data_IF_307786517820
#
_entry.id   IF_307786517820
#
_cell.length_a   1.000
_cell.length_b   1.000
_cell.length_c   1.000
_cell.angle_alpha   90.00
_cell.angle_beta   90.00
_cell.angle_gamma   90.00
#
_symmetry.space_group_name_H-M   'P 1'
#
loop_
_entity.id
_entity.type
_entity.pdbx_description
1 polymer ?
#
# COMPACT_ATOMS: atom_id res chain seq x y z
N UNK A 1 -6.25 -22.80 -1.27
CA UNK A 1 -4.83 -22.36 -0.52
C UNK A 1 -3.85 -21.67 -2.51
N UNK A 2 -4.15 -21.66 -3.57
CA UNK A 2 -3.55 -21.59 -4.58
C UNK A 2 -3.44 -19.82 -5.05
N UNK A 3 -4.73 -19.24 -4.95
CA UNK A 3 -5.06 -17.89 -4.97
C UNK A 3 -4.07 -17.12 -4.29
N UNK A 4 -3.57 -17.12 -3.09
CA UNK A 4 -2.43 -16.36 -2.30
C UNK A 4 -1.11 -16.21 -3.10
N UNK A 5 -0.75 -17.17 -3.32
CA UNK A 5 0.94 -17.79 -4.28
C UNK A 5 0.61 -16.92 -5.78
N UNK A 6 -0.57 -16.89 -6.13
CA UNK A 6 -0.46 -15.57 -7.66
C UNK A 6 -0.59 -14.50 -7.04
N UNK A 7 -1.35 -13.81 -5.97
CA UNK A 7 -0.96 -12.76 -5.48
C UNK A 7 0.13 -12.03 -5.11
N UNK A 8 0.86 -13.00 -4.91
CA UNK A 8 2.30 -12.68 -4.40
C UNK A 8 2.90 -12.42 -5.00
N UNK A 9 2.93 -13.61 -6.32
CA UNK A 9 3.74 -13.27 -7.75
C UNK A 9 3.45 -11.85 -8.60
N UNK A 10 2.24 -11.43 -8.41
CA UNK A 10 1.76 -10.35 -9.36
C UNK A 10 2.10 -9.61 -8.47
N UNK A 11 2.17 -8.96 -7.26
CA UNK A 11 2.53 -7.49 -6.53
C UNK A 11 4.32 -7.92 -7.22
N UNK A 12 4.93 -9.08 -6.45
CA UNK A 12 6.30 -8.80 -6.73
C UNK A 12 7.03 -8.86 -8.60
N UNK A 13 5.84 -9.07 -9.17
CA UNK A 13 5.93 -8.73 -11.16
C UNK A 13 5.92 -7.42 -10.92
N UNK A 14 4.85 -6.48 -10.33
CA UNK A 14 4.37 -5.17 -10.38
C UNK A 14 6.29 -4.21 -9.91
N UNK A 15 6.38 -4.63 -8.59
CA UNK A 15 7.42 -3.77 -8.14
C UNK A 15 8.95 -4.54 -9.26
N UNK A 16 8.73 -5.03 -10.09
CA UNK A 16 9.82 -5.58 -11.06
C UNK A 16 9.66 -4.42 -12.15
N UNK A 17 8.55 -4.34 -12.39
CA UNK A 17 8.08 -3.32 -13.62
C UNK A 17 7.23 -4.31 -14.45
N UNK A 18 7.35 -5.64 -14.02
CA UNK A 18 6.75 -6.26 -15.07
C UNK A 18 5.18 -7.03 -15.43
N UNK A 19 4.74 -6.19 -14.54
CA UNK A 19 3.25 -6.39 -14.66
C UNK A 19 2.85 -5.41 -13.70
N UNK A 20 1.31 -5.43 -14.05
CA UNK A 20 0.46 -4.14 -13.51
C UNK A 20 0.19 -4.36 -12.10
N UNK A 21 -0.19 -3.56 -11.17
CA UNK A 21 -0.65 -3.72 -9.77
C UNK A 21 -1.80 -4.48 -9.55
N UNK A 22 -2.31 -5.61 -8.52
CA UNK A 22 -2.93 -5.79 -8.23
C UNK A 22 -4.02 -5.33 -7.66
N UNK A 23 -4.92 -4.61 -9.04
CA UNK A 23 -6.07 -4.16 -8.96
C UNK A 23 -7.52 -4.27 -8.06
N UNK A 24 -7.45 -5.66 -8.04
CA UNK A 24 -8.76 -6.38 -7.87
C UNK A 24 -8.53 -6.43 -6.83
N UNK A 25 -8.00 -7.36 -6.13
CA UNK A 25 -7.45 -7.76 -4.65
C UNK A 25 -6.69 -6.62 -4.16
N UNK A 26 -6.47 -5.07 -3.95
CA UNK A 26 -6.14 -4.09 -3.19
C UNK A 26 -7.53 -3.55 -2.88
N UNK A 27 -8.64 -3.13 -3.92
CA UNK A 27 -9.60 -2.51 -3.88
C UNK A 27 -10.51 -3.51 -3.63
N UNK A 28 -10.39 -4.74 -3.56
CA UNK A 28 -11.86 -5.69 -2.51
C UNK A 28 -11.42 -5.39 -1.21
N UNK A 29 -10.16 -5.61 -0.34
CA UNK A 29 -9.69 -5.42 0.79
C UNK A 29 -10.00 -4.22 1.26
N UNK A 30 -9.32 -2.66 0.78
CA UNK A 30 -10.05 -1.49 1.01
C UNK A 30 -11.33 -1.11 0.70
N UNK A 31 -12.27 -2.10 0.43
CA UNK A 31 -13.80 -1.54 0.27
C UNK A 31 -14.67 -2.84 1.21
N UNK A 32 -13.71 -3.18 1.95
CA UNK A 32 -14.11 -4.44 2.99
C UNK A 32 -15.12 -3.25 4.11
N UNK A 33 -16.04 -3.64 4.83
CA UNK A 33 -16.59 -3.17 5.79
C UNK A 33 -15.80 -2.81 7.09
N UNK A 34 -15.98 -1.69 7.72
CA UNK A 34 -14.97 -1.30 8.82
C UNK A 34 -14.71 -2.50 9.91
N UNK A 35 -16.01 -3.43 10.09
CA UNK A 35 -15.84 -4.75 10.98
C UNK A 35 -14.93 -5.52 10.88
N UNK A 36 -14.80 -6.33 9.19
CA UNK A 36 -14.19 -7.02 8.68
C UNK A 36 -12.71 -5.99 8.30
N UNK A 37 -12.64 -4.79 8.07
CA UNK A 37 -11.40 -4.33 8.12
C UNK A 37 -10.64 -4.60 9.85
N UNK A 38 -11.42 -4.39 10.53
CA UNK A 38 -11.17 -4.18 11.97
C UNK A 38 -10.20 -6.03 12.32
N UNK A 39 -11.40 -6.80 11.49
CA UNK A 39 -10.99 -8.05 12.26
C UNK A 39 -9.71 -8.90 11.56
N UNK A 40 -9.48 -8.49 10.10
CA UNK A 40 -8.34 -8.47 9.09
C UNK A 40 -7.56 -8.07 9.76
N UNK A 41 -7.40 -6.70 10.32
CA UNK A 41 -6.05 -5.85 11.32
C UNK A 41 -5.58 -6.75 12.19
N UNK A 42 -6.84 -7.64 13.27
CA UNK A 42 -6.25 -8.25 14.15
C UNK A 42 -5.43 -9.55 13.53
N UNK A 43 -6.12 -10.73 12.57
CA UNK A 43 -5.76 -11.78 11.83
C UNK A 43 -4.70 -11.61 11.42
N UNK A 44 -4.43 -10.93 10.39
CA UNK A 44 -3.82 -10.42 9.09
C UNK A 44 -3.40 -8.91 8.71
N UNK A 45 -2.74 -8.39 9.88
CA UNK A 45 -2.52 -6.78 9.78
C UNK A 45 -1.88 -6.32 8.21
N UNK A 46 -0.75 -7.09 7.50
CA UNK A 46 0.15 -6.86 6.82
C UNK A 46 -0.93 -6.87 5.49
N UNK A 47 -1.84 -7.44 5.67
CA UNK A 47 -2.50 -7.51 4.25
C UNK A 47 -3.53 -6.18 4.08
N UNK A 48 -3.96 -6.09 4.99
CA UNK A 48 -4.78 -4.52 5.36
C UNK A 48 -4.08 -2.91 4.84
N UNK A 49 -2.95 -3.06 5.55
CA UNK A 49 -1.94 -2.02 5.72
C UNK A 49 -0.86 -2.03 4.15
N UNK A 50 -0.89 -2.99 3.77
CA UNK A 50 -0.01 -3.10 2.30
C UNK A 50 -1.42 -2.91 1.31
N UNK A 51 -2.85 -3.22 1.34
CA UNK A 51 -3.91 -2.81 0.60
C UNK A 51 -3.78 -1.58 0.36
N UNK A 52 -4.05 -0.66 1.44
CA UNK A 52 -3.96 0.99 1.84
C UNK A 52 -2.58 1.42 0.85
N UNK A 53 -1.73 1.55 1.21
CA UNK A 53 -0.42 1.32 0.85
C UNK A 53 -0.01 1.27 -0.85
N UNK A 54 -0.71 0.23 -2.06
CA UNK A 54 -0.33 -0.18 -2.28
C UNK A 54 -1.55 1.15 -3.36
N UNK A 55 -2.88 0.98 -3.03
CA UNK A 55 -3.63 1.67 -3.61
C UNK A 55 -3.38 3.54 -3.58
N UNK A 56 -2.24 3.92 -2.37
CA UNK A 56 -2.05 4.79 -2.40
C UNK A 56 -1.05 5.72 -3.76
N UNK A 57 -0.35 4.56 -3.84
CA UNK A 57 0.75 4.71 -4.83
C UNK A 57 0.42 4.44 -5.99
N UNK A 58 -0.82 3.79 -6.64
CA UNK A 58 -1.52 3.46 -7.37
C UNK A 58 -2.52 5.11 -7.78
N UNK A 59 -2.88 5.80 -6.62
CA UNK A 59 -3.42 6.83 -7.15
C UNK A 59 -2.70 7.89 -6.72
N UNK A 60 -1.32 8.02 -6.44
CA UNK A 60 -0.51 9.37 -6.83
C UNK A 60 -0.16 9.28 -8.00
N UNK A 61 0.18 7.89 -9.00
CA UNK A 61 0.61 7.87 -10.26
C UNK A 61 -0.74 8.02 -11.23
N UNK A 62 -1.47 8.19 -10.87
CA UNK A 62 -2.97 8.25 -11.56
C UNK A 62 -3.36 10.32 -11.44
N UNK A 63 -2.42 10.57 -10.76
CA UNK A 63 -2.82 12.47 -10.27
C UNK A 63 -3.48 12.54 -9.30
N UNK A 64 -3.95 11.67 -8.81
CA UNK A 64 -5.01 11.94 -7.66
C UNK A 64 -4.29 12.37 -6.08
N UNK A 65 -3.20 13.44 -5.88
CA UNK A 65 -2.97 13.72 -4.84
C UNK A 65 -3.66 13.05 -3.80
N UNK A 66 -4.53 14.09 -3.23
CA UNK A 66 -5.53 14.05 -1.94
C UNK A 66 -5.66 12.90 -1.84
N UNK A 67 -6.33 11.94 -2.84
CA UNK A 67 -6.99 10.68 -2.58
C UNK A 67 -5.38 9.37 -1.91
N UNK A 68 -4.53 9.98 -2.86
CA UNK A 68 -3.10 9.15 -2.81
C UNK A 68 -2.91 9.06 -0.93
N UNK A 69 -2.85 10.52 -0.64
CA UNK A 69 -2.84 10.99 0.91
C UNK A 69 -3.58 10.19 1.96
N UNK A 70 -4.94 10.10 1.67
CA UNK A 70 -6.06 9.46 2.44
C UNK A 70 -5.40 8.19 2.48
N UNK A 71 -5.49 7.08 1.55
CA UNK A 71 -5.13 5.95 1.78
C UNK A 71 -3.55 5.59 2.26
N UNK A 72 -3.02 6.49 1.66
CA UNK A 72 -1.15 6.43 2.45
C UNK A 72 -1.49 6.85 4.70
N UNK A 73 -2.05 7.52 4.82
CA UNK A 73 -2.61 8.11 5.91
C UNK A 73 -3.42 6.81 6.98
N UNK A 74 -4.28 6.32 6.42
CA UNK A 74 -5.45 5.44 6.74
C UNK A 74 -3.79 4.25 6.72
N UNK A 75 -3.21 3.57 5.98
CA UNK A 75 -2.51 2.38 6.04
C UNK A 75 -1.84 3.09 6.85
N UNK A 76 -0.92 4.04 7.79
CA UNK A 76 0.41 4.43 8.52
C UNK A 76 -0.74 4.22 9.88
N UNK A 77 -1.89 4.93 10.26
CA UNK A 77 -3.06 4.69 11.20
C UNK A 77 -2.98 3.10 11.76
N UNK A 78 -3.08 2.47 10.59
CA UNK A 78 -3.40 0.54 10.65
C UNK A 78 -2.24 0.43 11.80
N UNK A 79 -0.76 0.50 10.82
CA UNK A 79 0.53 0.41 11.04
C UNK A 79 0.97 0.77 12.74
N UNK A 80 0.40 1.89 13.11
CA UNK A 80 0.28 2.38 14.55
C UNK A 80 -0.55 1.91 15.63
N UNK A 81 -1.63 0.96 15.13
CA UNK A 81 -2.02 0.22 16.17
C UNK A 81 -1.72 -0.63 16.16
N UNK A 82 -0.86 -1.55 15.95
CA UNK A 82 -0.02 -2.50 15.97
C UNK A 82 0.95 -2.09 17.30
N UNK A 83 1.12 -3.23 18.02
CA UNK A 83 2.62 -3.25 19.12
C UNK A 83 4.02 -2.94 18.45
N UNK A 84 4.61 -1.73 19.21
CA UNK A 84 5.81 -1.31 18.17
C UNK A 84 6.58 -1.97 17.56
N UNK A 85 7.71 -3.77 18.45
CA UNK A 85 7.90 -4.11 18.02
C UNK A 85 7.47 -5.21 16.53
N UNK A 86 5.86 -4.95 16.37
CA UNK A 86 5.61 -5.64 15.38
C UNK A 86 5.34 -4.71 14.37
N UNK A 87 5.22 -3.44 14.61
CA UNK A 87 4.69 -2.41 13.63
C UNK A 87 6.70 -2.26 12.83
N UNK A 88 7.45 -2.06 13.76
CA UNK A 88 8.92 -2.05 13.31
C UNK A 88 9.10 -3.62 12.41
N UNK A 89 8.88 -4.85 12.76
CA UNK A 89 9.07 -5.85 11.58
C UNK A 89 8.45 -5.66 11.05
N UNK A 90 6.94 -5.20 10.56
CA UNK A 90 6.29 -5.15 9.43
C UNK A 90 6.65 -4.27 8.41
N UNK A 91 6.87 -2.63 8.99
CA UNK A 91 7.73 -1.37 8.09
C UNK A 91 9.03 -2.29 7.30
N UNK A 92 9.96 -2.75 7.75
CA UNK A 92 10.85 -4.14 7.53
C UNK A 92 10.42 -4.98 6.33
N UNK A 93 9.62 -5.50 6.90
CA UNK A 93 9.35 -6.94 6.01
C UNK A 93 8.92 -6.19 4.39
N UNK A 94 9.13 -6.91 3.29
CA UNK A 94 8.83 -7.45 2.40
C UNK A 94 7.07 -7.85 2.03
N UNK A 95 6.09 -7.29 1.42
CA UNK A 95 6.52 -6.16 0.75
C UNK A 95 5.69 -4.31 0.76
N UNK A 96 6.11 -4.62 2.53
CA UNK A 96 5.45 -3.13 2.73
C UNK A 96 6.58 -2.03 2.89
N UNK A 97 7.50 -2.32 2.95
CA UNK A 97 9.03 -1.69 2.58
C UNK A 97 9.11 -1.06 0.97
N UNK A 98 9.04 -2.10 0.46
CA UNK A 98 8.71 -1.89 -1.39
C UNK A 98 7.63 -0.63 -1.37
N UNK A 99 6.53 -1.02 -1.15
CA UNK A 99 5.49 -0.16 -1.09
C UNK A 99 5.54 1.34 -0.78
N UNK A 100 6.40 1.57 0.54
CA UNK A 100 6.79 2.72 1.28
C UNK A 100 7.73 3.54 0.17
N UNK A 101 9.17 2.82 -0.60
CA UNK A 101 10.09 2.99 -1.02
C UNK A 101 8.85 4.22 -2.57
N UNK A 102 8.39 2.69 -2.75
CA UNK A 102 8.01 3.52 -4.43
C UNK A 102 6.90 4.49 -3.95
N UNK A 103 6.31 4.65 -3.00
CA UNK A 103 5.27 5.91 -2.63
C UNK A 103 6.38 6.71 -2.48
N UNK A 104 7.06 7.49 -1.34
CA UNK A 104 8.12 8.06 -1.31
C UNK A 104 8.88 8.76 -2.21
N UNK A 105 9.38 7.78 -3.58
CA UNK A 105 10.14 8.47 -4.67
C UNK A 105 8.87 8.78 -5.79
N UNK A 106 7.68 8.43 -5.78
CA UNK A 106 7.06 8.91 -6.34
C UNK A 106 6.63 10.45 -5.91
N UNK A 107 6.21 10.83 -4.81
CA UNK A 107 5.82 12.00 -3.83
C UNK A 107 7.12 12.86 -4.45
N UNK A 108 8.64 12.65 -4.41
CA UNK A 108 9.72 13.31 -4.58
C UNK A 108 9.74 14.13 -5.92
N UNK A 109 9.47 13.07 -7.46
CA UNK A 109 9.23 13.12 -8.58
C UNK A 109 7.95 14.34 -8.86
N UNK A 110 7.03 14.22 -8.37
CA UNK A 110 6.13 15.21 -8.47
C UNK A 110 6.19 16.76 -7.76
N UNK A 111 7.07 16.57 -7.17
CA UNK A 111 7.14 17.47 -6.38
C UNK A 111 8.38 18.60 -7.11
N UNK A 112 9.39 17.53 -7.30
CA UNK A 112 10.38 18.07 -8.73
C UNK A 112 9.72 18.72 -10.12
N UNK A 113 8.91 18.19 -10.71
CA UNK A 113 8.15 18.36 -11.61
C UNK A 113 7.38 19.45 -11.57
N UNK A 114 6.27 19.84 -10.15
CA UNK A 114 5.89 21.26 -9.82
C UNK A 114 6.66 22.34 -9.85
N UNK A 115 7.96 22.08 -9.37
CA UNK A 115 8.74 22.94 -9.28
C UNK A 115 9.36 23.60 -9.97
N UNK A 116 9.80 22.88 -11.28
CA UNK A 116 9.86 23.16 -12.84
C UNK A 116 9.24 23.84 -13.61
N UNK A 117 7.66 23.99 -12.89
CA UNK A 117 6.66 24.62 -13.76
C UNK A 117 6.01 26.14 -13.29
N UNK A 118 7.16 26.63 -12.15
CA UNK A 118 6.79 27.93 -12.04
C UNK A 118 8.50 28.77 -11.65
#
# INVERSE_FOLDING_TARGET
MAAFEDDLVQLQRFYAGLGPPPLEEVYYITGLPDQFQQDLLTECPAMLILAYMVVAEIKLRLGEVRTSASFWTQGHQFLAELESSAAETMMESWPILEAQRYYEASVLEIREVKHFEE
#
